data_IF_478664540382
#
_entry.id   IF_478664540382
#
_cell.length_a   1.000
_cell.length_b   1.000
_cell.length_c   1.000
_cell.angle_alpha   90.00
_cell.angle_beta   90.00
_cell.angle_gamma   90.00
#
_symmetry.space_group_name_H-M   'P 1'
#
loop_
_entity.id
_entity.type
_entity.pdbx_description
1 polymer ?
#
# COMPACT_ATOMS: atom_id res chain seq x y z
N UNK A 1 -8.99 18.55 -51.20
CA UNK A 1 -8.75 19.09 -50.12
C UNK A 1 -9.57 18.71 -49.20
N UNK A 2 -9.37 18.61 -47.73
CA UNK A 2 -9.18 17.48 -46.76
C UNK A 2 -10.97 17.96 -46.17
N UNK A 3 -12.01 17.59 -47.14
CA UNK A 3 -13.52 17.36 -46.96
C UNK A 3 -14.15 16.08 -45.61
N UNK A 4 -13.50 15.43 -45.14
CA UNK A 4 -13.76 13.80 -44.60
C UNK A 4 -13.27 14.34 -43.21
N UNK A 5 -12.75 14.68 -42.76
CA UNK A 5 -12.04 15.33 -41.14
C UNK A 5 -11.82 16.49 -40.74
N UNK A 6 -13.42 17.47 -40.06
CA UNK A 6 -13.96 18.61 -39.55
C UNK A 6 -13.52 18.85 -38.10
N UNK A 7 -13.15 20.35 -37.93
CA UNK A 7 -12.56 20.57 -36.49
C UNK A 7 -14.18 20.59 -35.67
N UNK A 8 -15.15 20.19 -36.11
CA UNK A 8 -16.37 20.29 -35.45
C UNK A 8 -16.97 18.19 -35.04
N UNK A 9 -16.06 17.39 -36.35
CA UNK A 9 -16.14 15.95 -36.10
C UNK A 9 -15.28 16.06 -34.93
N UNK A 10 -14.11 16.18 -34.87
CA UNK A 10 -13.39 16.17 -33.49
C UNK A 10 -13.43 16.65 -31.96
N UNK A 11 -14.44 17.72 -32.58
CA UNK A 11 -15.02 18.43 -30.94
C UNK A 11 -15.75 17.05 -30.77
N UNK A 12 -16.62 16.88 -31.50
CA UNK A 12 -18.06 16.10 -31.51
C UNK A 12 -17.23 14.10 -30.71
N UNK A 13 -16.33 13.89 -31.11
CA UNK A 13 -15.38 12.92 -31.09
C UNK A 13 -15.02 12.88 -28.98
N UNK A 14 -14.26 13.95 -29.04
CA UNK A 14 -13.99 14.16 -28.02
C UNK A 14 -14.55 14.59 -26.87
N UNK A 15 -16.17 15.43 -26.91
CA UNK A 15 -16.94 15.42 -25.70
C UNK A 15 -17.38 14.20 -25.68
N UNK A 16 -18.11 13.29 -26.90
CA UNK A 16 -19.09 12.50 -27.06
C UNK A 16 -18.29 10.93 -26.45
N UNK A 17 -17.08 10.55 -26.68
CA UNK A 17 -15.74 9.68 -26.41
C UNK A 17 -15.55 10.20 -24.74
N UNK A 18 -15.41 11.58 -24.45
CA UNK A 18 -15.17 11.78 -23.29
C UNK A 18 -16.13 11.33 -22.39
N UNK A 19 -17.29 11.72 -22.43
CA UNK A 19 -18.26 11.41 -21.66
C UNK A 19 -18.54 9.66 -21.43
N UNK A 20 -18.15 9.24 -22.65
CA UNK A 20 -18.74 7.69 -22.49
C UNK A 20 -18.18 7.02 -21.53
N UNK A 21 -16.43 7.57 -22.13
CA UNK A 21 -15.80 6.48 -21.04
C UNK A 21 -15.39 7.33 -19.93
N UNK A 22 -16.06 8.29 -19.48
CA UNK A 22 -16.04 8.95 -18.07
C UNK A 22 -17.54 8.29 -17.66
N UNK A 23 -18.63 7.76 -18.17
CA UNK A 23 -19.53 7.43 -17.29
C UNK A 23 -19.28 5.47 -17.19
N UNK A 24 -18.78 4.99 -18.24
CA UNK A 24 -17.91 3.63 -18.16
C UNK A 24 -17.08 3.59 -16.89
N UNK A 25 -16.14 4.70 -16.30
CA UNK A 25 -15.06 4.58 -15.52
C UNK A 25 -15.83 4.40 -13.81
N UNK A 26 -16.95 5.73 -14.06
CA UNK A 26 -17.64 5.60 -12.99
C UNK A 26 -18.44 3.71 -12.61
N UNK A 27 -19.10 3.39 -13.76
CA UNK A 27 -19.75 2.18 -13.44
C UNK A 27 -18.59 1.37 -12.92
N UNK A 28 -17.30 1.22 -13.71
CA UNK A 28 -16.18 -0.14 -12.86
C UNK A 28 -16.01 0.39 -12.08
N UNK A 29 -15.83 1.47 -11.55
CA UNK A 29 -15.25 2.03 -10.08
C UNK A 29 -16.68 1.40 -9.21
N UNK A 30 -17.93 1.58 -9.54
CA UNK A 30 -18.90 0.96 -8.64
C UNK A 30 -18.86 0.13 -8.69
N UNK A 31 -18.96 -1.14 -9.25
CA UNK A 31 -18.18 -2.65 -9.59
C UNK A 31 -17.47 -3.22 -8.85
N UNK A 32 -15.88 -2.05 -8.71
CA UNK A 32 -15.10 -2.25 -7.80
C UNK A 32 -15.22 -2.20 -6.41
N UNK A 33 -15.69 -0.88 -6.02
CA UNK A 33 -16.16 -0.71 -4.78
C UNK A 33 -16.80 -1.91 -3.85
N UNK A 34 -17.99 -2.61 -4.65
CA UNK A 34 -18.78 -3.51 -4.04
C UNK A 34 -18.17 -5.01 -4.17
N UNK A 35 -16.53 -5.41 -4.54
CA UNK A 35 -15.84 -6.57 -4.92
C UNK A 35 -15.42 -6.18 -3.54
N UNK A 36 -14.12 -4.89 -3.38
CA UNK A 36 -13.21 -4.62 -2.92
C UNK A 36 -13.42 -5.32 -0.91
N UNK A 37 -14.56 -5.47 -0.05
CA UNK A 37 -14.30 -5.84 1.17
C UNK A 37 -14.01 -7.40 1.36
N UNK A 38 -14.22 -8.13 -0.04
CA UNK A 38 -13.81 -9.43 0.13
C UNK A 38 -12.13 -9.72 -0.43
N UNK A 39 -12.09 -8.54 -1.35
CA UNK A 39 -10.50 -8.86 -1.47
C UNK A 39 -9.60 -8.63 -0.71
N UNK A 40 -9.87 -7.15 0.27
CA UNK A 40 -9.15 -6.45 1.06
C UNK A 40 -9.58 -7.35 2.75
N UNK A 41 -10.18 -8.16 2.21
CA UNK A 41 -10.95 -8.45 4.10
C UNK A 41 -11.20 -7.72 4.97
N UNK A 42 -12.11 -6.78 4.52
CA UNK A 42 -13.06 -5.99 5.22
C UNK A 42 -13.05 -5.98 6.77
N UNK A 43 -13.58 -7.25 6.74
CA UNK A 43 -14.06 -8.00 8.03
C UNK A 43 -13.09 -7.97 9.38
N UNK A 44 -11.45 -7.69 8.67
CA UNK A 44 -10.41 -7.90 9.13
C UNK A 44 -10.11 -6.41 10.05
N UNK A 45 -9.97 -5.52 9.55
CA UNK A 45 -9.67 -3.88 9.54
C UNK A 45 -10.23 -3.57 11.00
N UNK A 46 -9.47 -3.92 11.92
CA UNK A 46 -9.82 -3.54 13.37
C UNK A 46 -9.18 -2.41 13.51
N UNK A 47 -9.51 -1.99 15.13
CA UNK A 47 -8.97 -0.30 15.54
C UNK A 47 -7.62 -0.62 15.30
N UNK A 48 -6.82 -1.46 15.90
CA UNK A 48 -5.26 -1.72 15.31
C UNK A 48 -4.70 -1.28 14.05
N UNK A 49 -5.45 -1.91 12.97
CA UNK A 49 -5.00 -1.69 11.68
C UNK A 49 -5.30 -0.36 11.21
N UNK A 50 -6.68 0.20 12.09
CA UNK A 50 -6.47 1.66 11.37
C UNK A 50 -5.39 2.61 12.11
N UNK A 51 -5.32 2.25 13.50
CA UNK A 51 -4.56 3.35 14.16
C UNK A 51 -3.34 2.83 13.65
N UNK A 52 -2.56 1.73 13.13
CA UNK A 52 -1.32 1.35 12.75
C UNK A 52 -0.71 2.02 11.53
N UNK A 53 -2.51 2.15 10.31
CA UNK A 53 -2.54 2.72 8.88
C UNK A 53 -2.02 4.31 9.44
N UNK A 54 -2.51 4.90 10.31
CA UNK A 54 -2.55 6.32 10.67
C UNK A 54 -0.92 6.38 11.25
N UNK A 55 -0.10 5.79 12.21
CA UNK A 55 0.72 6.02 12.30
C UNK A 55 2.03 6.01 11.17
N UNK A 56 1.55 4.96 10.65
CA UNK A 56 2.39 4.75 9.11
C UNK A 56 2.57 6.31 8.30
N UNK A 57 0.93 6.84 8.17
CA UNK A 57 1.15 7.83 7.64
C UNK A 57 1.62 9.29 8.12
N UNK A 58 1.39 9.31 9.64
CA UNK A 58 2.06 10.60 10.67
C UNK A 58 3.41 10.12 10.33
N UNK A 59 4.24 9.17 10.12
CA UNK A 59 5.71 9.04 9.90
C UNK A 59 6.62 9.19 8.86
N UNK A 60 5.78 9.11 7.29
CA UNK A 60 5.83 9.10 6.26
C UNK A 60 6.76 7.93 5.52
N UNK A 61 6.36 6.78 6.64
CA UNK A 61 7.20 5.52 6.18
C UNK A 61 7.42 5.18 4.34
N UNK A 62 5.96 5.50 3.81
CA UNK A 62 5.86 5.25 2.20
C UNK A 62 7.14 6.83 1.83
N UNK A 63 7.29 7.20 2.38
CA UNK A 63 8.57 8.30 1.75
C UNK A 63 10.09 7.70 1.79
N UNK A 64 10.11 6.77 2.43
CA UNK A 64 11.08 5.41 2.06
C UNK A 64 10.97 4.41 1.52
N UNK A 65 10.01 3.70 1.34
CA UNK A 65 9.94 2.17 1.27
C UNK A 65 8.24 2.12 0.42
N UNK A 66 7.90 1.76 -0.30
CA UNK A 66 6.78 1.13 -0.95
C UNK A 66 5.77 -0.14 -0.35
N UNK A 67 4.71 0.00 -0.62
CA UNK A 67 3.81 -0.62 -0.14
C UNK A 67 2.65 -1.11 -1.15
N UNK A 68 2.78 -2.73 -1.52
CA UNK A 68 2.06 -2.59 -2.76
C UNK A 68 3.00 -2.31 -3.81
N UNK A 69 4.59 -1.87 -3.79
CA UNK A 69 4.59 -1.49 -4.44
C UNK A 69 4.62 -0.47 -5.09
N UNK A 70 4.02 0.79 -4.29
CA UNK A 70 3.76 1.97 -4.40
C UNK A 70 4.51 2.68 -3.28
N UNK A 71 5.08 3.94 -3.76
CA UNK A 71 5.92 4.37 -2.96
C UNK A 71 7.32 5.18 -2.86
N UNK A 72 8.37 5.27 -2.50
CA UNK A 72 9.24 5.19 -2.87
C UNK A 72 10.84 4.39 -2.98
N UNK A 73 11.36 4.67 -3.77
CA UNK A 73 12.52 3.69 -3.80
C UNK A 73 13.64 3.15 -3.19
N UNK A 74 13.66 3.72 -1.92
CA UNK A 74 15.01 4.02 -1.04
C UNK A 74 15.23 2.25 0.17
N UNK A 75 13.97 2.31 0.38
CA UNK A 75 13.94 1.17 1.41
C UNK A 75 13.40 -0.25 1.20
N UNK A 76 13.17 -1.03 1.34
CA UNK A 76 12.74 -2.48 0.94
C UNK A 76 10.99 -2.35 1.03
N UNK A 77 10.66 -3.20 -0.09
CA UNK A 77 8.99 -3.39 0.31
C UNK A 77 8.09 -3.90 1.19
N UNK A 78 7.06 -3.36 1.69
CA UNK A 78 6.60 -3.79 3.35
C UNK A 78 5.53 -4.19 3.06
N UNK A 79 4.34 -4.76 2.05
CA UNK A 79 3.43 -4.81 2.11
C UNK A 79 3.36 -7.03 2.19
N UNK A 80 4.67 -7.37 2.12
CA UNK A 80 4.90 -9.02 2.60
C UNK A 80 6.28 -8.96 3.23
N UNK A 81 6.18 -7.89 4.45
CA UNK A 81 7.31 -8.27 4.95
C UNK A 81 6.83 -9.30 6.27
N UNK A 82 5.89 -9.27 6.67
CA UNK A 82 5.02 -10.28 7.29
C UNK A 82 5.59 -11.80 7.04
N UNK A 83 5.55 -11.76 5.31
CA UNK A 83 6.22 -13.50 5.00
C UNK A 83 7.51 -13.48 5.22
N UNK A 84 8.04 -12.45 5.04
CA UNK A 84 9.82 -12.91 5.12
C UNK A 84 10.00 -12.58 6.59
N UNK A 85 9.40 -12.26 8.06
CA UNK A 85 10.22 -11.93 8.94
C UNK A 85 9.08 -12.51 10.30
N UNK A 86 8.12 -12.98 9.76
CA UNK A 86 6.67 -13.57 10.91
C UNK A 86 7.00 -15.06 10.78
N UNK A 87 7.73 -15.82 9.79
CA UNK A 87 7.55 -17.44 9.94
C UNK A 87 6.07 -17.94 10.42
N UNK A 88 5.17 -17.14 9.31
CA UNK A 88 3.80 -17.42 9.95
C UNK A 88 2.86 -17.79 11.16
N UNK A 89 3.77 -16.36 11.94
CA UNK A 89 3.04 -16.15 13.28
C UNK A 89 3.26 -14.77 13.79
N UNK A 90 2.05 -14.60 14.07
CA UNK A 90 1.95 -12.94 14.14
C UNK A 90 2.79 -12.73 15.49
N UNK A 91 2.53 -13.11 16.57
CA UNK A 91 3.40 -13.19 17.51
C UNK A 91 5.15 -12.69 17.45
N UNK A 92 5.90 -13.52 16.32
CA UNK A 92 7.46 -13.60 15.91
C UNK A 92 7.27 -12.50 15.28
N UNK A 93 6.23 -11.89 14.35
CA UNK A 93 6.54 -10.70 13.45
C UNK A 93 6.36 -9.37 14.50
N UNK A 94 5.45 -9.50 15.45
CA UNK A 94 4.93 -8.26 16.08
C UNK A 94 7.05 -7.86 17.31
N UNK A 95 7.20 -9.30 17.95
CA UNK A 95 8.54 -9.19 17.98
C UNK A 95 9.51 -8.91 17.50
N UNK A 96 9.60 -9.00 16.22
CA UNK A 96 10.38 -8.44 15.20
C UNK A 96 10.34 -6.78 15.54
N UNK A 97 8.89 -6.90 15.00
CA UNK A 97 9.12 -5.22 14.63
C UNK A 97 9.44 -4.04 16.07
N UNK A 98 8.89 -4.71 17.13
CA UNK A 98 9.46 -4.07 18.43
C UNK A 98 11.07 -3.68 18.87
N UNK A 99 11.26 -5.39 18.28
CA UNK A 99 13.09 -5.06 18.33
C UNK A 99 13.43 -4.03 16.91
N UNK A 100 13.48 -4.50 15.58
CA UNK A 100 13.47 -3.01 14.23
C UNK A 100 13.09 -2.15 14.74
N UNK A 101 11.75 -1.68 15.24
CA UNK A 101 11.91 -0.16 15.51
C UNK A 101 12.81 0.58 16.74
N UNK A 102 12.97 -0.20 17.24
CA UNK A 102 13.88 0.02 18.59
C UNK A 102 15.33 0.15 18.13
N UNK A 103 15.89 -0.53 17.51
CA UNK A 103 17.56 -0.84 17.24
C UNK A 103 17.49 0.37 16.11
N UNK A 104 16.73 1.22 15.44
CA UNK A 104 17.22 2.25 14.65
C UNK A 104 17.81 3.47 15.08
N UNK A 105 18.45 4.39 14.49
CA UNK A 105 19.44 3.97 13.42
C UNK A 105 20.65 2.90 13.58
N UNK A 106 20.50 2.00 12.42
CA UNK A 106 22.05 1.01 12.61
C UNK A 106 22.75 1.63 13.22
N UNK A 107 23.27 2.44 12.31
CA UNK A 107 24.88 3.44 12.21
C UNK A 107 25.97 2.77 12.08
N UNK A 108 25.39 1.76 10.83
CA UNK A 108 26.46 1.09 9.96
C UNK A 108 27.27 2.03 9.09
N UNK A 109 28.36 2.42 8.80
CA UNK A 109 28.64 3.58 7.80
C UNK A 109 28.64 3.35 6.72
N UNK A 110 28.23 4.25 5.87
CA UNK A 110 28.28 4.13 4.30
C UNK A 110 26.74 3.72 3.75
N UNK A 111 25.45 2.65 4.96
CA UNK A 111 24.49 2.03 4.74
C UNK A 111 23.27 3.04 5.09
N UNK A 112 22.07 3.26 3.80
CA UNK A 112 21.13 4.00 4.05
C UNK A 112 20.51 3.47 5.51
N UNK A 113 20.14 5.04 6.10
CA UNK A 113 19.71 4.60 7.63
C UNK A 113 18.20 4.76 7.66
N UNK A 114 17.05 3.52 8.60
CA UNK A 114 15.92 4.25 9.09
C UNK A 114 15.85 4.79 10.07
N UNK A 115 14.96 6.01 10.24
CA UNK A 115 14.95 6.82 11.32
C UNK A 115 14.75 6.10 12.59
N UNK A 116 14.91 6.60 14.06
CA UNK A 116 14.35 6.17 15.19
C UNK A 116 13.41 7.07 15.63
N UNK A 117 11.87 6.58 15.37
CA UNK A 117 10.67 7.25 15.38
C UNK A 117 10.00 7.39 16.90
N UNK A 118 10.83 6.76 17.92
CA UNK A 118 10.46 6.93 19.45
C UNK A 118 8.74 6.26 19.26
N UNK A 119 8.42 5.39 19.04
CA UNK A 119 6.97 4.91 18.96
C UNK A 119 7.04 3.99 20.39
N UNK A 120 5.71 4.04 20.97
CA UNK A 120 5.74 2.98 21.78
C UNK A 120 5.25 1.95 21.72
N UNK A 121 5.26 0.75 22.68
CA UNK A 121 5.06 -0.55 22.41
C UNK A 121 3.39 -0.50 21.35
N UNK A 122 2.58 0.42 22.57
CA UNK A 122 1.44 -0.31 21.12
C UNK A 122 1.12 0.57 19.78
N UNK A 123 1.90 1.58 19.54
CA UNK A 123 2.05 1.97 18.04
C UNK A 123 2.68 0.89 17.63
N UNK A 124 3.69 0.34 17.89
CA UNK A 124 4.19 -0.51 17.16
C UNK A 124 3.40 -2.13 17.22
N UNK A 125 2.71 -2.07 17.94
CA UNK A 125 2.09 -3.58 17.86
C UNK A 125 0.76 -2.68 16.49
N UNK A 126 0.27 -1.91 16.70
CA UNK A 126 -0.76 -0.98 15.76
C UNK A 126 -0.02 -1.10 14.48
N UNK A 127 0.92 -0.68 14.54
CA UNK A 127 1.62 -0.76 12.86
C UNK A 127 2.16 -2.43 12.04
N UNK A 128 2.43 -2.97 13.26
CA UNK A 128 2.69 -4.74 12.92
C UNK A 128 1.13 -4.65 12.16
N UNK A 129 0.07 -5.07 13.05
CA UNK A 129 -1.22 -5.01 12.80
C UNK A 129 -1.53 -4.75 11.23
N UNK A 130 -1.81 -3.53 10.97
CA UNK A 130 -1.45 -2.90 9.71
C UNK A 130 -0.59 -3.84 8.81
N UNK A 131 0.58 -3.99 9.01
CA UNK A 131 1.36 -4.77 7.91
C UNK A 131 1.15 -6.59 8.12
N UNK A 132 0.15 -6.90 8.64
CA UNK A 132 -0.08 -8.16 8.69
C UNK A 132 -1.32 -8.04 7.61
N UNK A 133 -2.30 -7.43 8.25
CA UNK A 133 -3.64 -7.54 7.27
C UNK A 133 -3.33 -6.95 5.82
N UNK A 134 -2.65 -6.06 5.54
CA UNK A 134 -2.15 -5.63 4.30
C UNK A 134 -1.09 -6.79 3.54
N UNK A 135 -0.20 -7.63 4.22
CA UNK A 135 0.39 -8.84 3.93
C UNK A 135 -0.96 -10.05 2.95
N UNK A 136 -2.56 -10.06 3.55
CA UNK A 136 -3.50 -10.62 3.46
C UNK A 136 -4.40 -10.43 2.21
N UNK A 137 -4.11 -9.02 1.53
CA UNK A 137 -5.18 -8.41 0.82
C UNK A 137 -4.75 -8.89 -0.70
N UNK A 138 -5.84 -9.73 -1.65
CA UNK A 138 -5.65 -10.30 -3.01
C UNK A 138 -5.41 -9.00 -3.53
N UNK A 139 -4.17 -9.07 -3.64
CA UNK A 139 -3.55 -8.17 -4.77
C UNK A 139 -3.36 -8.65 -6.24
N UNK A 140 -3.72 -10.16 -6.70
CA UNK A 140 -3.66 -10.95 -7.67
C UNK A 140 -2.10 -11.38 -7.90
N UNK A 141 -1.57 -11.93 -6.43
CA UNK A 141 -0.17 -12.75 -6.81
C UNK A 141 1.07 -12.07 -6.71
N UNK A 142 0.60 -10.89 -6.17
CA UNK A 142 2.03 -9.83 -6.32
C UNK A 142 2.46 -9.67 -4.69
N UNK A 143 3.66 -9.96 -4.82
CA UNK A 143 4.57 -9.54 -5.28
C UNK A 143 5.13 -10.79 -5.64
N UNK A 144 5.77 -10.86 -7.26
CA UNK A 144 6.38 -12.38 -7.81
C UNK A 144 7.37 -13.12 -6.76
N UNK A 145 7.61 -12.78 -5.52
CA UNK A 145 8.52 -13.18 -4.23
C UNK A 145 8.88 -12.69 -3.15
N UNK A 146 9.25 -13.46 -2.25
CA UNK A 146 9.19 -13.06 -0.91
C UNK A 146 10.18 -11.88 -0.37
N UNK A 147 10.59 -11.50 -1.64
CA UNK A 147 11.96 -10.10 -1.50
C UNK A 147 11.18 -8.72 -1.59
N UNK A 148 9.76 -9.00 -2.49
CA UNK A 148 9.00 -7.49 -2.45
C UNK A 148 9.43 -7.27 -4.09
#
# INVERSE_FOLDING_TARGET
MADNFTKGMARNIYYGGGVFFFLLLVGLTFDTMRILPERDHRENITEAVVKGKEIWEKNNCIGCHSLMGEGAYFAPELANVFDRYGAGDEAVFESFMQNWMAIQPLNVPGRRQMPQFHLSEEDVHNVSQFLIWTSRIDDNDWPPNKQG
#
